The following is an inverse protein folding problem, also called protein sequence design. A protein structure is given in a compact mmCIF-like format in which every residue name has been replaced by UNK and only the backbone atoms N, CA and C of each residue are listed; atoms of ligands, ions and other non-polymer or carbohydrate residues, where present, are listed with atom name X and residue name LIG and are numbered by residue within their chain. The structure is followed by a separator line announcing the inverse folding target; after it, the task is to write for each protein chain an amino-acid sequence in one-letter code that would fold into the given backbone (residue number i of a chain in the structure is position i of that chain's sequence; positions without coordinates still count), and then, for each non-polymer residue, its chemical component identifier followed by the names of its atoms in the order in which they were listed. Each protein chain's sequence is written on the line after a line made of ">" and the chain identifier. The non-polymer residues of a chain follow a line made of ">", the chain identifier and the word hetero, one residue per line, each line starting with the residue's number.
data_IF_726642067804
#
_entry.id   IF_726642067804
#
_cell.length_a   1.000
_cell.length_b   1.000
_cell.length_c   1.000
_cell.angle_alpha   90.00
_cell.angle_beta   90.00
_cell.angle_gamma   90.00
#
_symmetry.space_group_name_H-M   'P 1'
#
loop_
_entity.id
_entity.type
_entity.pdbx_description
1 polymer ?
#
# COMPACT_ATOMS: atom_id res chain seq x y z
N UNK A 1 4.80 -5.96 11.14
CA UNK A 1 5.58 -5.51 9.87
C UNK A 1 7.50 -6.29 10.02
N UNK A 2 7.59 -5.63 11.42
CA UNK A 2 9.28 -6.43 11.58
C UNK A 2 9.49 -7.40 11.86
N UNK A 3 8.44 -8.53 12.53
CA UNK A 3 8.90 -10.28 12.07
C UNK A 3 8.72 -10.46 10.46
N UNK A 4 7.94 -9.70 9.64
CA UNK A 4 8.07 -10.18 8.37
C UNK A 4 8.94 -9.71 7.97
N UNK A 5 9.66 -8.47 8.13
CA UNK A 5 11.21 -8.04 7.57
C UNK A 5 12.57 -9.11 8.02
N UNK A 6 12.17 -9.49 9.16
CA UNK A 6 13.08 -10.50 9.97
C UNK A 6 13.52 -11.55 9.08
N UNK A 7 12.33 -11.90 8.46
CA UNK A 7 11.89 -13.44 7.76
C UNK A 7 12.41 -13.22 6.35
N UNK A 8 11.98 -12.05 6.03
CA UNK A 8 12.36 -11.50 4.49
C UNK A 8 13.87 -11.08 4.25
N UNK A 9 14.56 -10.90 5.32
CA UNK A 9 15.43 -10.44 5.53
C UNK A 9 16.85 -12.20 5.51
N UNK A 10 16.21 -12.57 5.99
CA UNK A 10 17.29 -14.56 6.40
C UNK A 10 16.64 -15.04 4.98
N UNK A 11 15.58 -14.96 4.32
CA UNK A 11 15.76 -15.09 2.97
C UNK A 11 16.67 -14.29 1.49
N UNK A 12 17.29 -13.59 1.82
CA UNK A 12 18.04 -12.35 1.36
C UNK A 12 17.24 -11.34 0.76
N UNK A 13 16.38 -10.89 1.20
CA UNK A 13 15.40 -9.87 0.74
C UNK A 13 16.13 -8.33 1.49
N UNK A 14 15.95 -7.14 1.10
CA UNK A 14 16.18 -5.98 1.87
C UNK A 14 15.28 -6.01 3.06
N UNK A 15 16.14 -4.89 3.88
CA UNK A 15 15.22 -4.07 4.78
C UNK A 15 14.31 -3.03 4.61
N UNK A 16 13.16 -2.59 4.55
CA UNK A 16 12.60 -1.38 3.96
C UNK A 16 11.92 -1.16 5.27
N UNK A 17 12.25 0.64 5.33
CA UNK A 17 11.12 1.44 6.28
C UNK A 17 9.54 1.07 5.65
N UNK A 18 8.74 1.24 6.55
CA UNK A 18 7.43 0.93 6.77
C UNK A 18 6.82 2.07 7.39
N UNK A 19 5.85 2.78 6.89
CA UNK A 19 5.27 3.99 6.61
C UNK A 19 3.76 3.25 6.49
N UNK A 20 3.13 2.80 7.17
CA UNK A 20 1.65 2.35 6.80
C UNK A 20 0.62 3.18 6.39
N UNK A 21 0.52 2.80 4.87
CA UNK A 21 -0.58 4.14 4.05
C UNK A 21 -1.04 3.54 2.76
N UNK A 22 -2.66 4.45 2.71
CA UNK A 22 -3.26 3.99 1.33
C UNK A 22 -2.95 4.50 0.42
N UNK A 23 -2.24 4.21 -0.48
CA UNK A 23 -2.14 4.70 -2.29
C UNK A 23 -3.38 5.33 -2.83
N UNK A 24 -3.68 6.69 -2.52
CA UNK A 24 -5.18 6.64 -3.44
C UNK A 24 -4.57 6.64 -4.85
N UNK A 25 -3.58 7.71 -5.20
CA UNK A 25 -3.29 8.00 -6.92
C UNK A 25 -1.83 8.45 -6.53
N UNK A 26 -1.04 8.17 -7.66
CA UNK A 26 0.29 8.52 -8.22
C UNK A 26 -0.23 9.87 -9.27
N UNK A 27 0.50 11.14 -9.10
CA UNK A 27 0.55 11.97 -9.90
C UNK A 27 1.71 11.93 -10.72
N UNK A 28 1.18 11.79 -11.96
CA UNK A 28 2.22 11.98 -13.14
C UNK A 28 2.77 13.46 -13.74
N UNK A 29 1.68 14.25 -13.42
CA UNK A 29 2.43 15.56 -13.83
C UNK A 29 1.52 16.63 -12.71
N UNK A 30 1.96 17.77 -11.94
CA UNK A 30 1.50 18.47 -11.50
C UNK A 30 1.39 19.85 -12.51
N UNK A 31 -0.04 20.21 -12.70
CA UNK A 31 -0.65 21.41 -13.58
C UNK A 31 -0.95 22.50 -12.90
N UNK A 32 -1.94 22.38 -11.56
CA UNK A 32 -2.24 23.11 -10.58
C UNK A 32 -1.85 22.70 -9.34
N UNK A 33 -0.68 23.06 -9.04
CA UNK A 33 0.52 23.19 -7.47
C UNK A 33 -0.78 23.81 -6.69
N UNK A 34 -1.59 25.24 -6.50
CA UNK A 34 -2.36 25.68 -5.40
C UNK A 34 -3.25 24.97 -5.04
N UNK A 35 -3.99 24.52 -6.30
CA UNK A 35 -5.44 23.68 -6.09
C UNK A 35 -5.16 22.44 -5.58
N UNK A 36 -4.01 21.98 -5.81
CA UNK A 36 -3.39 20.59 -5.21
C UNK A 36 -3.11 20.67 -3.73
N UNK A 37 -2.44 21.79 -3.57
CA UNK A 37 -2.07 21.88 -1.69
C UNK A 37 -3.61 22.25 -1.02
N UNK A 38 -4.19 22.74 -1.64
CA UNK A 38 -5.70 23.09 -1.24
C UNK A 38 -6.39 21.89 -0.92
N UNK A 39 -6.61 21.23 -2.02
CA UNK A 39 -7.21 20.22 -1.38
C UNK A 39 -6.14 19.01 -0.36
N UNK A 40 -5.36 18.88 -0.47
CA UNK A 40 -4.45 18.07 0.37
C UNK A 40 -4.68 18.72 2.06
N UNK A 41 -4.67 19.89 2.16
CA UNK A 41 -5.11 20.60 3.29
C UNK A 41 -6.61 20.52 3.89
N UNK A 42 -7.66 20.57 2.56
CA UNK A 42 -8.77 20.53 3.08
C UNK A 42 -8.93 19.16 3.71
N UNK A 43 -8.58 18.12 3.14
CA UNK A 43 -8.33 16.25 3.78
C UNK A 43 -7.25 16.23 4.94
N UNK A 44 -6.62 17.14 4.81
CA UNK A 44 -5.62 15.98 6.16
C UNK A 44 -5.54 15.99 7.74
N UNK A 45 -6.73 16.32 8.15
CA UNK A 45 -7.37 15.89 9.35
C UNK A 45 -9.08 14.71 9.32
N UNK A 46 -9.65 14.80 7.82
CA UNK A 46 -10.44 14.17 7.79
C UNK A 46 -10.78 12.92 7.89
N UNK A 47 -11.46 12.02 8.99
CA UNK A 47 -11.62 10.54 9.33
C UNK A 47 -11.74 9.75 7.88
N UNK A 48 -11.46 9.00 7.39
CA UNK A 48 -12.06 8.07 6.13
C UNK A 48 -12.69 6.99 6.98
N UNK A 49 -12.84 6.78 8.31
CA UNK A 49 -12.94 5.42 8.74
C UNK A 49 -11.93 4.62 9.31
N UNK A 50 -12.70 3.20 9.22
CA UNK A 50 -12.03 2.36 10.17
C UNK A 50 -12.36 1.04 9.14
N UNK A 51 -11.11 -0.02 8.63
CA UNK A 51 -11.05 -1.12 8.44
C UNK A 51 -10.75 -2.37 10.02
N UNK A 52 -11.51 -3.37 9.48
CA UNK A 52 -11.27 -4.62 10.35
C UNK A 52 -9.81 -5.41 9.31
N UNK A 53 -8.86 -5.79 9.91
CA UNK A 53 -7.48 -6.54 9.23
C UNK A 53 -7.68 -7.80 9.76
N UNK A 54 -8.27 -8.78 8.72
CA UNK A 54 -8.90 -10.09 8.79
C UNK A 54 -7.91 -10.72 8.21
N UNK A 55 -6.83 -10.42 7.66
CA UNK A 55 -6.35 -11.49 6.52
C UNK A 55 -4.88 -10.51 6.32
N UNK A 56 -3.91 -11.42 6.56
CA UNK A 56 -2.73 -10.61 5.25
C UNK A 56 -2.52 -11.93 4.41
N UNK A 57 -2.40 -11.12 2.82
CA UNK A 57 -2.22 -11.76 1.45
C UNK A 57 -0.86 -11.40 0.95
N UNK A 58 -0.08 -12.79 0.40
CA UNK A 58 0.58 -12.84 -0.56
C UNK A 58 -0.08 -12.40 -2.31
N UNK A 59 0.57 -10.87 -2.89
CA UNK A 59 0.07 -10.88 -3.97
C UNK A 59 0.92 -11.03 -4.68
N UNK A 60 0.80 -11.34 -6.44
CA UNK A 60 1.96 -11.29 -7.32
C UNK A 60 0.67 -10.41 -8.73
N UNK A 61 1.95 -9.22 -8.69
CA UNK A 61 1.53 -8.78 -10.34
C UNK A 61 2.32 -9.06 -11.15
N UNK A 62 1.66 -9.55 -12.24
CA UNK A 62 2.32 -9.41 -13.73
C UNK A 62 1.90 -8.10 -14.52
N UNK A 63 2.72 -7.93 -15.29
CA UNK A 63 2.63 -6.93 -16.39
C UNK A 63 2.54 -7.61 -17.73
N UNK A 64 1.50 -6.47 -18.04
CA UNK A 64 0.77 -6.84 -19.43
C UNK A 64 0.37 -5.85 -20.50
N UNK A 65 0.57 -5.98 -21.73
CA UNK A 65 0.24 -4.66 -22.67
C UNK A 65 -0.79 -4.44 -22.06
N UNK A 66 -2.04 -4.69 -21.51
CA UNK A 66 -3.24 -4.02 -20.95
C UNK A 66 -3.36 -3.26 -19.83
N UNK A 67 -2.31 -3.85 -19.32
CA UNK A 67 -2.05 -2.94 -17.74
C UNK A 67 -1.56 -4.09 -16.85
N UNK A 68 -1.69 -3.87 -15.29
CA UNK A 68 -0.87 -5.16 -14.30
C UNK A 68 -2.16 -6.16 -13.64
N UNK A 69 -1.93 -7.31 -14.28
CA UNK A 69 -2.71 -7.97 -13.40
C UNK A 69 -2.37 -8.54 -12.01
N UNK A 70 -3.30 -8.27 -11.27
CA UNK A 70 -3.10 -8.79 -9.78
C UNK A 70 -3.64 -10.11 -9.53
N UNK A 71 -3.35 -10.85 -8.54
CA UNK A 71 -3.23 -12.09 -8.28
C UNK A 71 -2.99 -12.19 -6.94
N UNK A 72 -4.07 -13.07 -5.88
CA UNK A 72 -3.64 -13.71 -4.44
C UNK A 72 -3.12 -14.81 -4.74
N UNK A 73 -1.92 -15.47 -4.17
CA UNK A 73 -0.99 -16.78 -4.29
C UNK A 73 -1.48 -17.19 -2.48
N UNK A 74 -1.41 -16.72 -1.88
CA UNK A 74 -1.49 -17.15 -0.81
C UNK A 74 -2.44 -16.03 0.51
N UNK A 75 -3.34 -16.53 1.16
CA UNK A 75 -3.95 -15.81 2.01
C UNK A 75 -4.03 -16.33 3.34
N UNK A 76 -3.11 -15.67 4.38
CA UNK A 76 -3.38 -16.27 5.86
C UNK A 76 -4.79 -15.34 7.09
N UNK A 77 -5.50 -15.78 7.18
CA UNK A 77 -6.56 -15.21 7.95
C UNK A 77 -5.95 -14.40 9.86
N UNK A 78 -5.90 -13.58 9.82
CA UNK A 78 -5.86 -12.60 11.34
C UNK A 78 -6.41 -13.96 12.02
N UNK A 79 -5.72 -14.04 13.57
CA UNK A 79 -6.46 -15.01 14.74
C UNK A 79 -7.14 -13.92 15.11
N UNK A 80 -8.59 -14.99 15.88
CA UNK A 80 -9.33 -14.21 16.44
C UNK A 80 -8.78 -13.46 17.78
#
# INVERSE_FOLDING_TARGET
>A
HSQINGVLKRLGFGVEEFSPHLTLARVKAIRNRPGLAKLLDEYRDVSFGYMDVTSVRVKKSALTPKGPIYTTIMEVKAGP
#
